data_IF_323092854967
#
_entry.id   IF_323092854967
#
_cell.length_a   1.000
_cell.length_b   1.000
_cell.length_c   1.000
_cell.angle_alpha   90.00
_cell.angle_beta   90.00
_cell.angle_gamma   90.00
#
_symmetry.space_group_name_H-M   'P 1'
#
loop_
_entity.id
_entity.type
_entity.pdbx_description
1 polymer ?
#
# COMPACT_ATOMS: atom_id res chain seq x y z
N UNK A 1 8.37 8.24 15.44
CA UNK A 1 7.73 9.29 15.39
C UNK A 1 6.36 9.31 14.12
N UNK A 2 5.38 9.68 14.46
CA UNK A 2 3.97 9.32 13.77
C UNK A 2 3.24 10.92 13.84
N UNK A 3 2.38 10.65 12.91
CA UNK A 3 1.19 11.99 12.87
C UNK A 3 0.34 12.46 11.99
N UNK A 4 -0.38 13.27 11.72
CA UNK A 4 -0.78 13.69 10.51
C UNK A 4 -0.06 14.49 9.63
N UNK A 5 0.64 14.61 8.57
CA UNK A 5 1.55 15.01 8.07
C UNK A 5 1.11 15.50 6.78
N UNK A 6 1.35 17.15 6.46
CA UNK A 6 1.19 18.01 5.32
C UNK A 6 2.06 17.47 3.87
N UNK A 7 1.12 16.51 2.99
CA UNK A 7 1.70 16.03 1.59
C UNK A 7 1.14 17.02 0.53
N UNK A 8 2.46 17.25 -0.35
CA UNK A 8 2.31 17.87 -1.48
C UNK A 8 1.09 17.33 -2.48
N UNK A 9 -0.04 17.05 -2.77
CA UNK A 9 -0.74 16.62 -3.53
C UNK A 9 -1.90 17.77 -4.40
N UNK A 10 -2.01 17.91 -5.52
CA UNK A 10 -2.27 18.75 -6.50
C UNK A 10 -1.77 19.88 -5.92
N UNK A 11 -2.53 21.04 -6.02
CA UNK A 11 -2.59 22.45 -6.07
C UNK A 11 -2.21 22.84 -4.73
N UNK A 12 -2.33 21.78 -3.55
CA UNK A 12 -2.52 22.06 -2.02
C UNK A 12 -1.73 21.58 -1.28
N UNK A 13 -1.83 21.60 -0.06
CA UNK A 13 -1.35 20.52 1.12
C UNK A 13 -2.39 19.85 1.46
N UNK A 14 -2.55 18.64 1.58
CA UNK A 14 -3.58 17.50 2.13
C UNK A 14 -2.85 16.92 3.19
N UNK A 15 -3.52 16.50 5.01
CA UNK A 15 -3.15 15.76 5.64
C UNK A 15 -2.80 14.47 5.46
N UNK A 16 -2.09 13.27 4.94
CA UNK A 16 -1.32 12.03 5.40
C UNK A 16 -0.91 11.79 6.55
N UNK A 17 -0.85 10.48 6.64
CA UNK A 17 -0.12 10.37 7.66
C UNK A 17 0.99 9.58 7.40
N UNK A 18 2.45 10.07 8.55
CA UNK A 18 3.88 9.69 8.24
C UNK A 18 3.68 8.98 9.55
N UNK A 19 4.52 7.67 9.42
CA UNK A 19 5.28 7.40 10.40
C UNK A 19 6.77 6.97 10.00
N UNK A 20 7.48 6.68 10.93
CA UNK A 20 9.44 7.01 10.32
C UNK A 20 9.83 5.98 12.22
N UNK A 21 10.67 5.26 12.16
CA UNK A 21 11.83 4.96 13.02
C UNK A 21 11.77 6.16 13.63
N UNK A 22 12.25 6.16 15.35
CA UNK A 22 12.69 6.71 15.97
C UNK A 22 14.30 7.11 15.78
N UNK A 23 14.74 6.87 15.75
CA UNK A 23 16.38 6.36 15.72
C UNK A 23 16.45 7.72 14.56
N UNK A 24 17.50 8.42 14.07
CA UNK A 24 18.34 9.07 13.26
C UNK A 24 18.67 8.13 12.13
N UNK A 25 18.26 8.56 11.22
CA UNK A 25 18.53 7.86 9.47
C UNK A 25 17.96 8.02 8.66
N UNK A 26 18.03 7.24 7.13
CA UNK A 26 17.37 7.19 6.15
C UNK A 26 16.83 6.08 6.05
N UNK A 27 15.76 5.62 5.67
CA UNK A 27 14.66 4.71 5.56
C UNK A 27 14.01 4.36 4.44
N UNK A 28 13.98 3.19 4.08
CA UNK A 28 12.98 2.84 2.82
C UNK A 28 11.56 3.39 2.83
N UNK A 29 10.68 3.52 2.17
CA UNK A 29 9.69 4.60 2.37
C UNK A 29 8.98 3.37 1.50
N UNK A 30 7.81 3.08 2.12
CA UNK A 30 6.29 2.58 1.70
C UNK A 30 5.23 3.69 1.54
N UNK A 31 4.40 3.35 0.34
CA UNK A 31 3.42 4.56 0.48
C UNK A 31 2.27 3.18 0.81
N UNK A 32 1.03 3.39 1.61
CA UNK A 32 0.26 3.07 1.68
C UNK A 32 -1.38 3.66 1.51
N UNK A 33 -1.52 3.02 0.70
CA UNK A 33 -2.97 3.29 0.11
C UNK A 33 -4.21 2.77 0.59
N UNK A 34 -5.11 3.46 1.05
CA UNK A 34 -6.01 2.80 1.64
C UNK A 34 -7.13 1.78 1.57
N UNK A 35 -8.24 1.22 2.17
CA UNK A 35 -9.28 0.68 2.01
C UNK A 35 -10.28 1.88 1.58
N UNK A 36 -11.47 1.79 0.76
CA UNK A 36 -12.30 2.79 0.40
C UNK A 36 -12.68 3.47 1.89
N UNK A 37 -12.12 3.28 2.94
CA UNK A 37 -12.84 3.65 4.37
C UNK A 37 -11.59 5.03 4.41
N UNK A 38 -10.62 4.89 3.63
CA UNK A 38 -9.68 5.96 3.80
C UNK A 38 -8.30 6.14 4.99
N UNK A 39 -7.73 6.80 5.50
CA UNK A 39 -6.85 6.37 6.30
C UNK A 39 -7.58 6.65 8.15
N UNK A 40 -8.20 5.19 7.82
CA UNK A 40 -8.47 5.33 9.73
C UNK A 40 -7.60 4.74 10.37
N UNK A 41 -7.63 4.01 11.76
CA UNK A 41 -7.34 3.83 12.76
C UNK A 41 -6.38 2.29 11.61
N UNK A 42 -7.04 1.45 11.22
CA UNK A 42 -6.31 0.59 10.62
C UNK A 42 -5.07 0.91 9.66
N UNK A 43 -5.58 1.69 8.87
CA UNK A 43 -3.88 2.12 8.09
C UNK A 43 -2.72 2.89 8.83
N UNK A 44 -3.15 3.20 9.61
CA UNK A 44 -2.22 4.56 10.56
C UNK A 44 -1.68 2.95 11.63
N UNK A 45 -2.41 2.13 11.74
CA UNK A 45 -1.60 1.38 12.82
C UNK A 45 -0.33 0.31 11.49
N UNK A 46 -0.79 0.16 10.75
CA UNK A 46 -0.28 -0.50 9.43
C UNK A 46 1.43 0.22 9.23
N UNK A 47 1.11 1.78 9.09
CA UNK A 47 1.79 2.86 9.26
C UNK A 47 3.25 2.52 10.34
N UNK A 48 2.21 2.40 11.46
CA UNK A 48 3.04 2.48 12.45
C UNK A 48 4.22 1.34 12.92
N UNK A 49 3.37 0.02 12.22
CA UNK A 49 4.12 -1.08 12.42
C UNK A 49 5.47 -1.11 11.62
N UNK A 50 4.87 -0.74 10.19
CA UNK A 50 6.11 -0.55 8.73
C UNK A 50 7.41 0.52 9.91
N UNK A 51 7.20 1.39 10.35
CA UNK A 51 7.98 2.29 11.36
C UNK A 51 8.82 1.74 12.48
N UNK A 52 8.25 1.07 13.19
CA UNK A 52 8.91 0.20 14.11
C UNK A 52 9.47 -0.70 13.52
N UNK A 53 9.40 -0.81 12.60
CA UNK A 53 10.38 -2.41 11.79
C UNK A 53 11.75 -1.61 11.01
N UNK A 54 11.74 -0.17 11.03
CA UNK A 54 12.88 0.30 10.05
C UNK A 54 12.48 0.96 9.07
N UNK A 55 11.12 1.00 8.48
CA UNK A 55 10.71 1.56 7.64
C UNK A 55 9.68 2.75 7.22
N UNK A 56 10.23 4.10 6.71
CA UNK A 56 9.24 5.12 6.65
C UNK A 56 7.93 4.34 5.52
N UNK A 57 6.70 4.49 6.40
CA UNK A 57 5.12 4.81 5.84
C UNK A 57 4.78 5.72 5.86
N UNK A 58 4.18 6.18 4.47
CA UNK A 58 3.45 7.29 4.30
C UNK A 58 1.89 6.74 4.04
N UNK A 59 0.98 6.80 4.81
CA UNK A 59 -0.27 6.61 4.52
C UNK A 59 -0.89 8.25 3.70
N UNK A 60 -1.80 7.65 2.23
CA UNK A 60 -2.22 8.66 1.19
C UNK A 60 -3.59 9.07 1.66
N UNK A 61 -4.47 10.01 2.15
CA UNK A 61 -5.75 10.29 1.92
C UNK A 61 -5.86 10.67 0.32
N UNK A 62 -6.21 9.34 -0.51
CA UNK A 62 -6.75 9.43 -1.54
C UNK A 62 -8.47 10.06 -2.01
N UNK A 63 -9.27 9.73 -1.03
CA UNK A 63 -10.78 10.01 -1.37
C UNK A 63 -11.21 10.93 -1.03
N UNK A 64 -10.40 12.19 -0.51
CA UNK A 64 -10.94 13.37 0.26
C UNK A 64 -12.22 13.29 1.07
N UNK A 65 -12.16 12.40 1.74
CA UNK A 65 -13.55 11.71 1.90
C UNK A 65 -14.41 12.97 2.58
N UNK A 66 -15.54 13.39 1.65
CA UNK A 66 -16.25 14.46 2.24
C UNK A 66 -18.33 13.96 1.45
N UNK A 67 -18.58 12.71 2.58
CA UNK A 67 -19.60 12.17 1.98
C UNK A 67 -19.57 10.50 2.03
N UNK A 68 -20.38 10.00 0.90
CA UNK A 68 -20.44 8.58 0.68
C UNK A 68 -18.76 8.39 0.55
N UNK A 69 -18.18 7.08 1.23
CA UNK A 69 -17.10 6.76 0.68
C UNK A 69 -16.66 5.68 -0.25
N UNK A 70 -17.52 5.14 -0.50
CA UNK A 70 -17.64 4.35 -1.93
C UNK A 70 -17.95 5.36 -3.62
N UNK A 71 -18.60 6.29 -3.34
CA UNK A 71 -18.71 7.85 -4.31
C UNK A 71 -17.54 8.51 -4.11
N UNK A 72 -16.66 8.78 -3.18
CA UNK A 72 -15.45 9.24 -2.90
C UNK A 72 -14.40 8.31 -3.91
N UNK A 73 -14.40 6.70 -3.82
CA UNK A 73 -13.76 5.94 -4.66
C UNK A 73 -13.67 6.62 -5.90
N UNK A 74 -15.19 5.87 -6.54
CA UNK A 74 -15.53 6.04 -8.08
C UNK A 74 -15.30 7.47 -8.28
N UNK A 75 -15.26 8.26 -8.25
CA UNK A 75 -14.93 9.72 -8.36
C UNK A 75 -13.54 10.20 -8.72
N UNK A 76 -12.65 9.23 -7.85
CA UNK A 76 -11.03 9.02 -8.20
C UNK A 76 -10.97 8.74 -9.19
N UNK A 77 -10.26 8.85 -10.59
CA UNK A 77 -9.90 8.17 -11.77
C UNK A 77 -8.46 7.99 -11.52
N UNK A 78 -8.14 6.45 -12.77
CA UNK A 78 -6.53 6.52 -12.77
C UNK A 78 -5.57 7.38 -12.30
N UNK A 79 -6.10 8.40 -13.61
CA UNK A 79 -4.85 9.02 -14.01
C UNK A 79 -5.14 10.29 -12.81
N UNK A 80 -5.76 10.82 -12.48
CA UNK A 80 -5.90 11.44 -11.13
C UNK A 80 -4.81 10.64 -10.07
N UNK A 81 -5.14 9.26 -9.76
CA UNK A 81 -4.54 8.75 -8.62
C UNK A 81 -3.43 8.42 -8.88
N UNK A 82 -2.97 8.76 -9.79
CA UNK A 82 -1.46 8.34 -10.50
C UNK A 82 -0.57 9.45 -10.38
N UNK A 83 -1.01 11.03 -11.00
CA UNK A 83 -0.72 12.00 -10.48
C UNK A 83 -0.62 12.59 -9.29
N UNK A 84 -1.10 12.19 -8.34
CA UNK A 84 -1.39 12.26 -6.45
C UNK A 84 -0.23 11.44 -6.49
N UNK A 85 -0.03 10.42 -6.86
CA UNK A 85 1.68 9.54 -6.71
C UNK A 85 2.63 9.85 -7.06
N UNK A 86 3.12 10.74 -8.14
CA UNK A 86 4.03 11.02 -8.37
C UNK A 86 4.12 12.62 -8.01
N UNK A 87 3.03 13.22 -7.58
CA UNK A 87 3.18 14.61 -6.35
C UNK A 87 3.94 14.30 -5.23
N UNK A 88 3.24 12.88 -4.63
CA UNK A 88 4.29 12.27 -3.44
C UNK A 88 5.74 11.79 -3.18
N UNK A 89 5.64 11.24 -4.39
CA UNK A 89 7.36 10.92 -4.96
C UNK A 89 8.06 12.18 -4.87
N UNK A 90 7.95 12.76 -5.88
CA UNK A 90 8.86 14.32 -5.82
C UNK A 90 8.69 14.72 -4.55
N UNK A 91 7.94 15.05 -3.66
CA UNK A 91 7.90 15.40 -2.02
C UNK A 91 8.94 14.59 -1.24
N UNK A 92 8.91 13.22 -1.54
CA UNK A 92 9.97 12.36 -0.97
C UNK A 92 11.41 12.67 -1.53
N UNK A 93 11.55 12.78 -2.47
CA UNK A 93 13.12 13.39 -3.31
C UNK A 93 13.55 14.33 -3.11
N UNK A 94 12.39 15.12 -2.10
CA UNK A 94 13.07 16.62 -1.97
C UNK A 94 14.01 17.20 -0.89
N UNK A 95 14.60 18.22 -1.25
CA UNK A 95 14.90 18.44 -0.02
C UNK A 95 14.93 18.83 1.14
N UNK A 96 13.66 18.70 1.25
CA UNK A 96 12.71 19.04 2.61
C UNK A 96 12.67 17.12 3.51
N UNK A 97 12.86 16.43 2.72
CA UNK A 97 13.01 14.99 3.36
C UNK A 97 13.99 14.48 2.91
N UNK A 98 15.13 14.62 5.04
CA UNK A 98 16.51 13.91 5.23
C UNK A 98 16.05 12.49 5.35
N UNK A 99 15.19 11.77 5.84
CA UNK A 99 14.98 10.70 6.35
C UNK A 99 14.54 9.54 5.08
N UNK A 100 14.20 10.03 4.07
CA UNK A 100 14.14 8.87 2.74
C UNK A 100 15.58 8.24 2.32
N UNK A 101 16.29 7.33 2.05
CA UNK A 101 17.35 6.23 1.75
C UNK A 101 17.48 6.79 -0.41
N UNK A 102 16.20 6.83 -0.72
CA UNK A 102 15.91 6.84 -2.18
C UNK A 102 14.83 7.32 -2.61
N UNK A 103 14.11 7.79 -3.58
CA UNK A 103 13.08 7.78 -4.21
C UNK A 103 12.50 6.28 -4.74
N UNK A 104 13.46 5.22 -4.11
CA UNK A 104 13.00 4.26 -4.68
C UNK A 104 11.53 3.70 -3.51
N UNK A 105 10.57 3.64 -4.23
CA UNK A 105 9.32 3.50 -3.06
C UNK A 105 8.73 1.85 -3.14
N UNK A 106 8.01 1.70 -2.04
CA UNK A 106 7.29 0.58 -1.95
C UNK A 106 5.94 1.00 -2.12
N UNK A 107 4.97 0.05 -2.45
CA UNK A 107 3.96 0.01 -2.28
C UNK A 107 2.89 -0.87 -1.56
N UNK A 108 1.99 -0.16 -0.47
CA UNK A 108 0.98 -1.24 0.22
C UNK A 108 -0.42 -0.75 -0.08
N UNK A 109 -0.93 -1.79 -1.32
CA UNK A 109 -1.94 -1.62 -1.80
C UNK A 109 -3.29 -1.84 -0.17
N UNK A 110 -4.59 -1.11 0.10
CA UNK A 110 -5.51 -2.29 0.85
C UNK A 110 -6.69 -2.34 0.29
N UNK A 111 -7.39 -3.25 -0.06
CA UNK A 111 -8.61 -3.30 -0.57
C UNK A 111 -8.59 -2.52 -1.87
N UNK A 112 -10.11 -1.53 -2.19
CA UNK A 112 -9.64 -0.68 -3.49
C UNK A 112 -8.60 -0.23 -4.11
N UNK A 113 -7.60 0.69 -2.62
CA UNK A 113 -6.32 1.43 -2.89
C UNK A 113 -5.11 0.69 -3.97
N UNK A 114 -5.17 -1.17 -3.41
CA UNK A 114 -4.72 -1.88 -4.42
C UNK A 114 -4.72 -1.88 -5.66
N UNK A 115 -6.02 -1.22 -6.17
CA UNK A 115 -5.93 -0.69 -7.92
C UNK A 115 -4.79 0.26 -7.98
N UNK A 116 -4.58 0.84 -7.65
CA UNK A 116 -3.61 2.19 -7.73
C UNK A 116 -2.23 2.16 -7.68
N UNK A 117 -2.11 0.56 -6.65
CA UNK A 117 -1.01 0.31 -6.08
C UNK A 117 -0.81 -0.62 -7.39
N UNK A 118 -1.14 -1.58 -8.04
CA UNK A 118 -1.28 -2.31 -9.42
C UNK A 118 -0.79 -1.21 -10.51
N UNK A 119 -1.30 -0.19 -10.87
CA UNK A 119 -1.16 0.68 -11.55
C UNK A 119 -0.17 1.19 -11.75
N UNK A 120 0.15 2.01 -10.70
CA UNK A 120 1.51 2.35 -10.20
C UNK A 120 2.84 1.63 -10.51
N UNK A 121 2.87 0.18 -10.06
CA UNK A 121 3.99 -0.50 -10.11
C UNK A 121 4.46 -0.87 -11.54
N UNK A 122 2.85 -1.36 -12.40
CA UNK A 122 3.03 -1.55 -13.80
C UNK A 122 3.67 0.02 -14.80
N UNK A 123 3.72 1.36 -14.29
CA UNK A 123 3.87 2.69 -14.82
C UNK A 123 4.68 3.31 -14.54
N UNK A 124 5.03 2.99 -13.28
CA UNK A 124 6.34 4.15 -12.34
C UNK A 124 7.32 3.24 -12.04
N UNK A 125 8.80 3.82 -12.37
CA UNK A 125 9.82 2.81 -12.67
C UNK A 125 10.53 3.14 -11.29
N UNK A 126 10.28 4.40 -10.82
CA UNK A 126 10.20 4.54 -8.88
C UNK A 126 9.85 3.44 -7.83
N UNK A 127 8.37 3.15 -8.61
CA UNK A 127 7.94 1.65 -7.18
C UNK A 127 9.09 0.07 -7.73
N UNK A 128 9.44 -0.14 -6.87
CA UNK A 128 10.69 -1.17 -6.45
C UNK A 128 9.67 -2.62 -5.60
N UNK A 129 9.06 -1.98 -5.11
CA UNK A 129 7.79 -3.14 -4.79
C UNK A 129 6.70 -3.19 -4.30
N UNK A 130 5.73 -3.87 -4.77
CA UNK A 130 3.93 -4.30 -4.60
C UNK A 130 3.73 -4.97 -3.27
N UNK A 131 2.78 -4.70 -2.61
CA UNK A 131 2.24 -5.25 -1.72
C UNK A 131 0.57 -5.22 -1.92
N UNK A 132 0.05 -5.81 -2.07
CA UNK A 132 -1.85 -5.95 -2.12
C UNK A 132 -2.08 -6.60 -0.90
N UNK A 133 -3.30 -6.31 -0.13
CA UNK A 133 -3.89 -7.08 0.69
C UNK A 133 -5.67 -6.95 0.35
N UNK A 134 -6.06 -8.44 0.07
CA UNK A 134 -7.58 -8.10 0.07
C UNK A 134 -7.96 -7.19 -1.21
N UNK A 135 -7.46 -7.32 -2.19
CA UNK A 135 -7.46 -6.00 -3.49
C UNK A 135 -8.19 -7.02 -4.47
N UNK A 136 -9.21 -6.03 -4.68
CA UNK A 136 -10.14 -6.48 -5.86
C UNK A 136 -9.35 -6.59 -7.15
N UNK A 137 -9.30 -8.03 -7.95
CA UNK A 137 -8.44 -8.34 -8.94
C UNK A 137 -9.11 -8.09 -10.19
N UNK A 138 -10.59 -8.38 -10.22
CA UNK A 138 -11.46 -7.79 -11.54
C UNK A 138 -13.05 -7.40 -11.14
N UNK A 139 -13.50 -6.98 -11.90
CA UNK A 139 -15.12 -6.96 -11.59
C UNK A 139 -15.16 -5.46 -11.16
N UNK A 140 -14.39 -4.51 -11.86
CA UNK A 140 -14.89 -2.83 -11.66
C UNK A 140 -15.49 -2.81 -13.01
N UNK A 141 -16.69 -3.09 -13.38
CA UNK A 141 -17.00 -2.54 -14.36
C UNK A 141 -17.38 -1.18 -14.81
N UNK A 142 -17.43 -0.35 -13.24
CA UNK A 142 -17.17 1.43 -13.53
C UNK A 142 -16.20 1.82 -14.10
N UNK A 143 -14.54 0.93 -14.29
CA UNK A 143 -13.41 1.56 -14.54
C UNK A 143 -13.18 1.20 -15.97
N UNK A 144 -12.48 1.66 -16.94
CA UNK A 144 -12.06 2.27 -17.97
C UNK A 144 -11.17 0.85 -17.55
N UNK A 145 -10.35 0.49 -16.99
CA UNK A 145 -9.20 -0.48 -17.30
C UNK A 145 -9.42 -1.26 -16.05
N UNK A 146 -9.47 -2.80 -16.28
CA UNK A 146 -9.41 -3.76 -15.44
C UNK A 146 -7.87 -4.10 -15.28
N UNK A 147 -7.44 -4.18 -13.36
CA UNK A 147 -5.90 -4.39 -13.24
C UNK A 147 -5.10 -5.38 -13.45
N UNK A 148 -6.01 -7.19 -13.82
CA UNK A 148 -5.48 -8.07 -14.21
C UNK A 148 -5.18 -7.70 -15.47
N UNK A 149 -4.87 -7.08 -16.21
CA UNK A 149 -4.45 -6.66 -17.65
C UNK A 149 -2.95 -5.87 -17.33
N UNK A 150 -2.27 -5.34 -16.17
CA UNK A 150 -1.35 -5.11 -15.25
C UNK A 150 0.01 -6.04 -14.86
N UNK A 151 -1.10 -7.16 -14.87
CA UNK A 151 -0.63 -8.37 -13.87
C UNK A 151 0.38 -9.08 -14.51
N UNK A 152 0.36 -9.70 -15.73
CA UNK A 152 1.27 -9.74 -16.80
C UNK A 152 2.45 -9.24 -17.10
N UNK A 153 2.86 -8.03 -16.55
CA UNK A 153 3.78 -7.36 -16.92
C UNK A 153 4.43 -6.56 -15.38
N UNK A 154 4.50 -7.01 -14.48
CA UNK A 154 4.93 -6.08 -13.47
C UNK A 154 6.03 -6.29 -12.92
N UNK A 155 7.09 -5.53 -13.29
CA UNK A 155 8.13 -5.62 -13.57
C UNK A 155 9.33 -5.37 -11.83
N UNK A 156 8.21 -5.55 -10.68
CA UNK A 156 8.82 -5.37 -9.80
C UNK A 156 8.40 -6.83 -8.76
N UNK A 157 9.50 -7.40 -7.56
CA UNK A 157 8.93 -7.96 -6.83
C UNK A 157 6.97 -7.61 -6.13
N UNK A 158 6.47 -8.55 -5.99
CA UNK A 158 4.82 -8.43 -5.69
C UNK A 158 4.07 -9.72 -4.72
N UNK A 159 3.79 -9.20 -3.34
CA UNK A 159 3.39 -10.02 -2.76
C UNK A 159 1.56 -9.74 -2.40
N UNK A 160 0.72 -10.34 -2.33
CA UNK A 160 -0.58 -10.92 -2.38
C UNK A 160 -0.86 -11.36 -1.38
N UNK A 161 -2.07 -10.86 -0.55
CA UNK A 161 -2.37 -11.35 0.77
C UNK A 161 -4.04 -11.52 1.03
N UNK A 162 -4.23 -12.69 0.85
CA UNK A 162 -6.00 -12.61 0.87
C UNK A 162 -6.56 -13.76 1.72
N UNK A 163 -7.81 -13.49 2.56
CA UNK A 163 -8.55 -14.36 3.17
C UNK A 163 -9.44 -15.34 1.83
N UNK A 164 -9.38 -16.97 2.70
CA UNK A 164 -9.58 -17.92 1.75
C UNK A 164 -11.11 -17.75 1.94
N UNK A 165 -12.01 -17.00 2.71
CA UNK A 165 -13.50 -17.08 2.70
C UNK A 165 -13.46 -15.79 3.11
N UNK A 166 -13.19 -14.87 2.10
CA UNK A 166 -13.61 -13.51 1.63
C UNK A 166 -14.89 -13.57 0.63
N UNK A 167 -15.64 -13.02 1.10
CA UNK A 167 -16.96 -12.87 0.42
C UNK A 167 -16.82 -11.71 -0.90
N UNK A 168 -15.73 -10.88 -0.79
CA UNK A 168 -16.10 -9.90 -1.40
C UNK A 168 -15.04 -10.34 -2.88
N UNK A 169 -14.17 -11.73 -2.52
CA UNK A 169 -12.91 -11.29 -3.47
C UNK A 169 -13.35 -13.14 -3.80
N UNK A 170 -13.69 -13.56 -5.03
CA UNK A 170 -13.34 -14.70 -5.08
C UNK A 170 -12.08 -15.01 -5.56
N UNK A 171 -11.50 -16.23 -4.67
CA UNK A 171 -10.51 -16.87 -4.53
C UNK A 171 -9.67 -17.18 -5.82
N UNK A 172 -10.59 -17.76 -7.46
CA UNK A 172 -10.10 -17.61 -8.31
C UNK A 172 -9.68 -17.07 -9.19
N UNK A 173 -9.95 -15.56 -8.86
CA UNK A 173 -9.30 -14.37 -9.42
C UNK A 173 -7.71 -14.61 -8.66
N UNK A 174 -7.39 -14.83 -7.28
CA UNK A 174 -5.91 -15.20 -6.88
C UNK A 174 -4.82 -15.82 -7.06
N UNK A 175 -5.87 -17.31 -7.47
CA UNK A 175 -5.53 -18.33 -8.31
C UNK A 175 -4.55 -17.76 -9.73
N UNK A 176 -5.64 -16.84 -10.54
CA UNK A 176 -5.56 -16.24 -11.67
C UNK A 176 -4.53 -15.63 -11.88
N UNK A 177 -4.08 -14.50 -10.74
CA UNK A 177 -3.39 -13.42 -10.62
C UNK A 177 -1.88 -14.51 -10.59
N UNK A 178 -1.75 -15.31 -9.40
CA UNK A 178 -0.83 -16.24 -9.14
C UNK A 178 0.11 -17.16 -10.78
N UNK A 179 -0.74 -17.37 -11.84
CA UNK A 179 -0.60 -17.70 -13.05
C UNK A 179 -0.32 -16.62 -13.68
N UNK A 180 -0.52 -15.48 -13.74
CA UNK A 180 -0.29 -14.00 -13.94
C UNK A 180 1.23 -14.35 -14.17
N UNK A 181 1.21 -13.62 -13.10
CA UNK A 181 2.46 -13.27 -11.92
C UNK A 181 3.46 -14.35 -11.31
N UNK A 182 3.60 -15.17 -11.90
CA UNK A 182 4.18 -16.42 -11.61
C UNK A 182 5.75 -16.41 -10.44
N UNK A 183 6.59 -14.95 -10.32
CA UNK A 183 7.51 -14.56 -9.80
C UNK A 183 7.04 -13.21 -8.26
N UNK A 184 5.62 -13.00 -8.31
CA UNK A 184 4.58 -12.98 -7.20
C UNK A 184 4.26 -13.90 -6.11
N UNK A 185 4.23 -13.66 -4.85
CA UNK A 185 3.86 -14.16 -3.98
C UNK A 185 2.33 -14.19 -3.51
N UNK A 186 1.70 -15.22 -3.45
CA UNK A 186 0.28 -15.17 -3.59
C UNK A 186 -0.24 -16.09 -2.03
N UNK A 187 -0.63 -15.66 -1.02
CA UNK A 187 -0.85 -16.60 -0.23
C UNK A 187 -2.61 -16.44 0.53
N UNK A 188 -3.00 -17.15 0.50
CA UNK A 188 -4.68 -17.21 1.21
C UNK A 188 -4.24 -17.97 2.06
N UNK A 189 -4.83 -17.12 3.12
CA UNK A 189 -5.20 -17.33 4.74
C UNK A 189 -6.62 -18.62 5.03
N UNK A 190 -6.45 -19.57 4.74
CA UNK A 190 -8.04 -20.66 5.59
C UNK A 190 -8.33 -19.47 6.37
N UNK A 191 -9.59 -19.55 6.48
CA UNK A 191 -10.43 -18.93 7.62
C UNK A 191 -10.25 -17.64 8.08
N UNK A 192 -9.85 -17.07 6.97
CA UNK A 192 -10.05 -15.39 7.06
C UNK A 192 -10.39 -14.71 6.17
N UNK A 193 -11.38 -13.64 6.49
CA UNK A 193 -11.81 -13.21 5.46
C UNK A 193 -11.35 -11.96 4.97
N UNK A 194 -12.20 -10.86 4.04
CA UNK A 194 -11.90 -9.63 3.57
C UNK A 194 -11.07 -8.89 4.69
N UNK A 195 -11.02 -8.35 5.93
CA UNK A 195 -10.88 -7.94 7.06
C UNK A 195 -10.09 -8.08 7.49
N UNK A 196 -9.24 -9.55 7.69
CA UNK A 196 -8.14 -10.01 8.70
C UNK A 196 -7.12 -9.63 9.36
N UNK A 197 -7.20 -8.48 8.54
CA UNK A 197 -5.47 -8.00 9.33
C UNK A 197 -6.31 -6.79 10.21
N UNK A 198 -7.63 -6.32 10.18
CA UNK A 198 -7.94 -5.01 10.80
C UNK A 198 -8.41 -5.80 12.28
N UNK A 199 -7.71 -5.08 13.42
CA UNK A 199 -8.01 -5.70 14.48
C UNK A 199 -9.11 -5.02 15.39
N UNK A 200 -9.93 -3.78 15.05
CA UNK A 200 -10.94 -3.50 14.86
C UNK A 200 -12.20 -4.26 14.34
N UNK A 201 -11.98 -4.97 13.05
CA UNK A 201 -13.12 -5.52 12.20
C UNK A 201 -13.69 -6.43 12.90
N UNK A 202 -14.91 -7.10 12.48
CA UNK A 202 -15.64 -8.07 13.21
C UNK A 202 -14.73 -9.70 12.42
N UNK A 203 -14.59 -9.08 11.53
CA UNK A 203 -13.62 -10.45 10.62
C UNK A 203 -12.25 -10.37 11.03
N UNK A 204 -11.22 -9.69 11.67
CA UNK A 204 -10.25 -9.47 12.19
C UNK A 204 -10.03 -11.18 12.93
N UNK A 205 -9.09 -12.11 12.05
CA UNK A 205 -8.25 -13.23 12.11
C UNK A 205 -7.02 -13.55 12.67
N UNK A 206 -6.67 -13.48 13.95
CA UNK A 206 -5.55 -13.36 14.92
C UNK A 206 -4.46 -13.98 14.80
N UNK A 207 -4.23 -15.30 14.42
CA UNK A 207 -3.31 -16.11 13.27
C UNK A 207 -3.06 -15.86 12.05
N UNK A 208 -3.77 -15.59 11.18
CA UNK A 208 -3.74 -14.79 9.92
C UNK A 208 -3.10 -13.35 9.95
N UNK A 209 -3.37 -12.90 10.88
CA UNK A 209 -2.77 -11.50 10.97
C UNK A 209 -1.66 -11.43 11.69
N UNK A 210 -1.00 -12.28 12.49
CA UNK A 210 -0.22 -12.88 13.38
C UNK A 210 1.34 -13.02 12.29
N UNK A 211 0.86 -13.85 11.57
CA UNK A 211 1.63 -14.38 9.92
C UNK A 211 1.71 -13.14 8.78
N UNK A 212 0.92 -12.51 8.73
CA UNK A 212 0.35 -11.63 7.39
C UNK A 212 1.85 -10.41 8.05
N UNK A 213 1.32 -9.63 9.15
CA UNK A 213 2.35 -8.50 8.69
C UNK A 213 3.70 -8.74 9.27
N UNK A 214 4.30 -9.62 9.77
CA UNK A 214 5.85 -10.05 9.91
C UNK A 214 6.22 -10.28 8.16
N UNK A 215 5.26 -10.67 7.37
CA UNK A 215 5.74 -11.13 5.98
C UNK A 215 5.75 -9.76 4.75
N UNK A 216 4.84 -8.92 5.35
CA UNK A 216 4.69 -7.50 4.63
C UNK A 216 5.89 -6.47 5.23
N UNK A 217 5.93 -6.75 6.07
CA UNK A 217 7.93 -5.80 6.76
C UNK A 217 8.69 -6.76 6.27
N UNK A 218 8.69 -7.87 6.40
CA UNK A 218 10.32 -8.75 5.53
C UNK A 218 10.27 -8.25 4.18
N UNK A 219 9.02 -8.55 3.42
CA UNK A 219 8.87 -8.30 1.65
C UNK A 219 9.39 -7.26 1.40
N UNK A 220 8.79 -5.82 2.53
CA UNK A 220 9.57 -4.95 1.80
C UNK A 220 11.21 -4.22 2.08
N UNK A 221 11.44 -4.89 3.38
CA UNK A 221 12.90 -5.05 3.84
C UNK A 221 13.86 -5.63 2.87
N UNK A 222 13.25 -6.69 2.58
CA UNK A 222 14.24 -7.31 1.21
C UNK A 222 14.13 -6.67 0.06
N UNK A 223 13.12 -6.07 -0.39
CA UNK A 223 12.80 -5.60 -1.76
C UNK A 223 13.56 -4.56 -1.84
N UNK A 224 13.60 -3.15 -0.50
CA UNK A 224 14.18 -2.45 -0.99
C UNK A 224 15.19 -1.60 -0.57
N UNK A 225 15.64 -0.33 -0.91
CA UNK A 225 17.43 0.06 -0.44
C UNK A 225 17.22 -0.28 1.45
N UNK A 226 18.43 -0.57 1.81
CA UNK A 226 18.60 -0.78 2.96
C UNK A 226 18.72 0.05 3.90
N UNK A 227 18.21 0.59 4.73
CA UNK A 227 18.32 1.77 5.88
C UNK A 227 19.82 2.52 6.21
N UNK A 228 20.07 3.32 6.16
CA UNK A 228 21.00 4.48 6.84
C UNK A 228 21.16 4.81 8.03
N UNK A 229 21.62 3.97 9.04
CA UNK A 229 20.95 4.50 10.53
C UNK A 229 22.81 5.44 10.62
N UNK A 230 22.62 6.92 11.09
CA UNK A 230 23.92 7.80 11.22
C UNK A 230 24.28 7.30 12.73
N UNK A 231 25.41 7.11 12.92
CA UNK A 231 26.01 6.88 14.19
C UNK A 231 25.93 8.37 14.44
N UNK A 232 25.21 8.81 15.72
CA UNK A 232 25.23 10.17 16.46
C UNK A 232 26.86 10.19 17.33
N UNK A 233 26.87 9.20 17.42
CA UNK A 233 29.03 9.47 18.21
C UNK A 233 28.81 9.67 19.49
#
# INVERSE_FOLDING_TARGET
MYGGWPIPIGSGLRTGYLARPDSAGKYPVVLVLPTVAGLSGFEKDLCRALARSGVVAIGIDFYRQRGDPLESYHALTDSRAMTDLDEVHEFVESDDVGWAVSGDLGVLGLDVGGRFGIIAAATRPWIRALAVVCTPLTGDDEREFQVEGYLDHLPVPVLGLYGAEDALIDVGTVDEAQRRNEHGQWILYEGAGHDFLDVDAELYHADSAADALPRLVEFFKSALPRAQEVDLG
#
